data_IF_324750437994
#
_entry.id   IF_324750437994
#
_cell.length_a   1.000
_cell.length_b   1.000
_cell.length_c   1.000
_cell.angle_alpha   90.00
_cell.angle_beta   90.00
_cell.angle_gamma   90.00
#
_symmetry.space_group_name_H-M   'P 1'
#
loop_
_entity.id
_entity.type
_entity.pdbx_description
1 polymer ?
#
# COMPACT_ATOMS: atom_id res chain seq x y z
N UNK A 1 7.74 10.90 5.92
CA UNK A 1 8.57 10.35 7.20
C UNK A 1 8.03 9.24 7.85
N UNK A 2 8.63 8.06 8.60
CA UNK A 2 8.18 7.09 9.39
C UNK A 2 7.25 7.37 9.77
N UNK A 3 7.49 8.20 10.97
CA UNK A 3 6.66 9.00 11.77
C UNK A 3 5.73 9.36 11.60
N UNK A 4 5.38 9.57 10.49
CA UNK A 4 4.15 10.53 9.68
C UNK A 4 2.83 9.23 9.48
N UNK A 5 3.85 7.83 8.93
CA UNK A 5 3.15 6.91 7.95
C UNK A 5 2.49 6.35 9.85
N UNK A 6 3.37 6.16 10.94
CA UNK A 6 2.83 6.14 12.08
C UNK A 6 1.66 6.25 12.77
N UNK A 7 2.06 7.97 12.44
CA UNK A 7 0.91 8.89 12.87
C UNK A 7 -0.69 8.65 12.62
N UNK A 8 -0.41 8.69 10.79
CA UNK A 8 -1.42 7.88 10.57
C UNK A 8 -2.47 7.17 10.38
N UNK A 9 -1.76 5.51 10.71
CA UNK A 9 -2.15 4.32 11.28
C UNK A 9 -2.83 4.25 12.66
N UNK A 10 -2.03 5.27 13.15
CA UNK A 10 -2.29 5.63 15.03
C UNK A 10 -3.91 6.25 14.71
N UNK A 11 -4.19 7.16 14.24
CA UNK A 11 -5.07 7.51 14.59
C UNK A 11 -6.56 7.16 13.46
N UNK A 12 -6.06 6.17 12.30
CA UNK A 12 -7.19 5.09 11.87
C UNK A 12 -7.48 4.03 12.73
N UNK A 13 -6.68 3.89 12.98
CA UNK A 13 -6.46 2.59 14.35
C UNK A 13 -7.10 2.63 15.73
N UNK A 14 -7.18 4.17 16.32
CA UNK A 14 -7.94 4.78 17.46
C UNK A 14 -9.43 5.09 16.80
N UNK A 15 -9.56 5.15 15.66
CA UNK A 15 -11.36 5.71 15.42
C UNK A 15 -11.74 4.49 15.35
N UNK A 16 -11.13 3.07 14.95
CA UNK A 16 -11.34 1.86 14.51
C UNK A 16 -11.79 1.49 16.40
N UNK A 17 -10.76 1.32 17.02
CA UNK A 17 -11.04 1.07 18.64
C UNK A 17 -11.69 2.15 19.47
N UNK A 18 -12.58 2.81 18.95
CA UNK A 18 -13.56 3.29 20.12
C UNK A 18 -15.17 3.40 19.22
N UNK A 19 -15.09 2.84 18.07
CA UNK A 19 -16.21 3.17 17.14
C UNK A 19 -16.68 1.43 16.64
N UNK A 20 -17.68 1.44 16.42
CA UNK A 20 -18.08 0.71 15.62
C UNK A 20 -18.24 0.58 13.76
N UNK A 21 -17.11 0.07 13.23
CA UNK A 21 -16.74 1.18 11.93
C UNK A 21 -16.74 -0.24 11.02
N UNK A 22 -17.91 -0.52 9.62
CA UNK A 22 -17.40 -1.55 8.98
C UNK A 22 -16.61 -1.18 7.94
N UNK A 23 -15.94 0.11 7.80
CA UNK A 23 -15.35 -0.22 6.64
C UNK A 23 -13.96 1.35 6.69
N UNK A 24 -12.72 1.45 6.06
CA UNK A 24 -12.20 2.54 5.72
C UNK A 24 -12.04 2.79 4.13
N UNK A 25 -12.28 4.42 4.42
CA UNK A 25 -12.09 4.69 3.04
C UNK A 25 -10.64 5.88 2.60
N UNK A 26 -9.78 5.39 2.41
CA UNK A 26 -8.57 6.45 2.51
C UNK A 26 -8.82 7.07 1.32
N UNK A 27 -8.86 8.51 1.50
CA UNK A 27 -8.58 9.56 0.73
C UNK A 27 -7.68 10.21 0.48
N UNK A 28 -7.14 10.85 -0.31
CA UNK A 28 -5.67 11.53 -0.61
C UNK A 28 -4.72 10.57 0.35
N UNK A 29 -4.75 9.48 0.05
CA UNK A 29 -3.35 8.71 -0.05
C UNK A 29 -2.48 8.57 -1.12
N UNK A 30 -2.07 9.67 -1.43
CA UNK A 30 -1.31 10.08 -2.73
C UNK A 30 -0.59 10.97 -2.28
N UNK A 31 0.86 11.67 -3.44
CA UNK A 31 1.28 12.98 -3.55
C UNK A 31 0.39 13.91 -3.94
N UNK A 32 0.58 15.25 -3.55
CA UNK A 32 -0.20 16.39 -4.12
C UNK A 32 -0.27 16.17 -5.72
N UNK A 33 -1.46 17.04 -6.58
CA UNK A 33 -1.91 17.26 -8.12
C UNK A 33 -0.89 18.08 -8.35
N UNK A 34 -0.86 19.07 -7.52
CA UNK A 34 0.24 20.36 -8.33
C UNK A 34 1.52 20.18 -8.13
N UNK A 35 2.34 20.31 -9.43
CA UNK A 35 3.67 20.13 -9.27
C UNK A 35 4.60 21.09 -8.30
N UNK A 36 5.26 20.39 -7.51
CA UNK A 36 6.14 20.69 -6.47
C UNK A 36 6.96 19.77 -5.82
N UNK A 37 7.89 20.37 -4.98
CA UNK A 37 8.77 19.52 -4.40
C UNK A 37 8.42 18.43 -3.50
N UNK A 38 7.28 17.72 -3.45
CA UNK A 38 7.13 16.93 -2.86
C UNK A 38 7.82 15.85 -2.42
N UNK A 39 8.09 15.20 -1.01
CA UNK A 39 8.61 14.09 -0.38
C UNK A 39 10.18 14.42 -0.20
N UNK A 40 10.34 15.62 -0.46
CA UNK A 40 12.19 16.37 0.25
C UNK A 40 12.30 16.17 0.90
N UNK A 41 11.27 16.32 2.13
CA UNK A 41 12.24 16.30 3.88
C UNK A 41 13.49 15.47 3.81
N UNK A 42 14.40 16.27 4.48
CA UNK A 42 15.30 15.37 4.64
C UNK A 42 15.44 14.30 5.11
N UNK A 43 14.62 13.15 6.01
CA UNK A 43 14.76 11.96 6.67
C UNK A 43 14.53 11.17 5.12
N UNK A 44 13.06 11.39 3.93
CA UNK A 44 13.14 10.62 3.14
C UNK A 44 14.17 10.54 2.07
N UNK A 45 14.55 11.58 2.08
CA UNK A 45 15.63 11.53 1.17
C UNK A 45 16.82 10.94 1.18
N UNK A 46 17.56 10.96 2.91
CA UNK A 46 18.37 10.29 3.23
C UNK A 46 17.75 8.65 3.24
N UNK A 47 17.07 8.35 3.72
CA UNK A 47 16.29 6.88 3.48
C UNK A 47 16.68 6.67 2.13
N UNK A 48 16.03 7.31 1.08
CA UNK A 48 16.05 6.77 -0.29
C UNK A 48 17.73 6.77 -0.90
N UNK A 49 18.53 7.83 -0.20
CA UNK A 49 20.21 7.97 -0.52
C UNK A 49 21.04 6.38 -0.06
N UNK A 50 20.40 5.76 0.84
CA UNK A 50 20.68 5.06 1.87
C UNK A 50 20.11 3.86 1.07
N UNK A 51 19.14 3.47 0.48
CA UNK A 51 18.27 2.69 -0.11
C UNK A 51 19.08 2.28 -1.53
N UNK A 52 19.14 3.46 -2.37
CA UNK A 52 19.61 3.41 -3.70
C UNK A 52 21.17 3.54 -3.71
N UNK A 53 22.10 3.75 -2.71
CA UNK A 53 23.38 4.07 -2.78
C UNK A 53 23.58 5.62 -3.49
N UNK A 54 22.71 6.66 -3.58
CA UNK A 54 23.11 8.02 -4.19
C UNK A 54 22.95 8.91 -2.72
N UNK A 55 23.35 10.03 -3.29
CA UNK A 55 23.58 11.56 -2.31
C UNK A 55 23.12 12.38 -3.04
N UNK A 56 22.74 13.43 -1.72
CA UNK A 56 22.37 14.45 -2.07
C UNK A 56 20.97 14.64 -2.74
N UNK A 57 20.06 15.91 -3.05
CA UNK A 57 19.29 15.56 -3.14
C UNK A 57 18.55 15.37 -4.99
N UNK A 58 17.41 14.79 -4.94
CA UNK A 58 17.58 13.42 -5.94
C UNK A 58 16.39 14.62 -7.07
N UNK A 59 16.92 14.58 -8.33
CA UNK A 59 16.23 15.17 -9.20
C UNK A 59 14.48 15.12 -9.36
N UNK A 60 13.93 15.51 -10.08
CA UNK A 60 12.54 15.28 -9.99
C UNK A 60 11.95 14.47 -10.97
N UNK A 61 12.90 14.59 -11.39
CA UNK A 61 12.62 12.99 -13.02
C UNK A 61 13.55 12.03 -13.15
N UNK A 62 14.60 11.81 -11.55
CA UNK A 62 14.84 10.56 -11.46
C UNK A 62 14.09 9.02 -11.10
N UNK A 63 13.85 8.10 -11.72
CA UNK A 63 13.25 7.36 -12.36
C UNK A 63 12.65 6.32 -10.69
N UNK A 64 14.55 6.40 -10.10
CA UNK A 64 14.76 5.60 -8.82
C UNK A 64 13.59 6.25 -7.56
N UNK A 65 13.38 7.96 -7.60
CA UNK A 65 12.86 8.72 -6.86
C UNK A 65 11.39 8.42 -6.82
N UNK A 66 10.91 8.46 -8.29
CA UNK A 66 9.77 8.12 -8.38
C UNK A 66 9.46 6.86 -7.84
N UNK A 67 10.04 5.37 -8.23
CA UNK A 67 9.67 4.17 -7.50
C UNK A 67 9.60 4.59 -6.06
N UNK A 68 10.43 5.29 -5.69
CA UNK A 68 10.93 5.29 -3.68
C UNK A 68 9.00 5.84 -3.32
N UNK A 69 9.12 6.94 -3.65
CA UNK A 69 7.79 7.45 -3.54
C UNK A 69 6.73 6.58 -3.61
N UNK A 70 6.14 5.94 -4.45
CA UNK A 70 5.31 5.34 -5.05
C UNK A 70 5.61 4.00 -4.29
N UNK A 71 6.72 3.52 -3.35
CA UNK A 71 6.57 2.56 -2.87
C UNK A 71 6.59 2.61 -1.50
N UNK A 72 6.58 4.42 -1.31
CA UNK A 72 5.95 4.68 0.34
C UNK A 72 4.74 4.34 0.60
N UNK A 73 3.85 5.19 -0.43
CA UNK A 73 2.51 5.27 -0.19
C UNK A 73 1.70 3.16 -0.46
N UNK A 74 2.82 2.70 -0.75
CA UNK A 74 2.10 1.57 -1.24
C UNK A 74 1.91 0.28 0.65
N UNK A 75 3.87 0.87 1.22
CA UNK A 75 4.16 0.79 2.30
C UNK A 75 2.58 0.67 3.26
N UNK A 76 2.46 2.18 2.78
CA UNK A 76 1.53 2.66 4.39
C UNK A 76 -0.03 2.03 4.24
N UNK A 77 -0.37 1.83 3.08
CA UNK A 77 -1.58 1.14 2.57
C UNK A 77 -1.34 0.14 2.92
N UNK A 78 -0.69 -0.99 2.85
CA UNK A 78 -0.63 -2.42 3.40
C UNK A 78 -0.50 -2.07 4.65
N UNK A 79 0.33 -1.36 5.37
CA UNK A 79 0.07 -0.94 6.53
C UNK A 79 -1.09 -0.55 7.41
N UNK A 80 -1.77 0.27 7.19
CA UNK A 80 -3.14 0.41 7.01
C UNK A 80 -3.50 -1.16 6.94
N UNK A 81 -4.13 -1.78 5.99
CA UNK A 81 -4.94 -3.45 5.99
C UNK A 81 -4.55 -4.17 7.06
N UNK A 82 -2.82 -4.04 7.12
CA UNK A 82 -2.96 -5.68 7.75
C UNK A 82 -3.14 -5.31 9.02
N UNK A 83 -3.25 -3.71 10.00
CA UNK A 83 -2.96 -3.56 11.22
C UNK A 83 -4.58 -3.17 11.36
N UNK A 84 -5.68 -2.93 10.14
CA UNK A 84 -6.86 -2.75 10.54
C UNK A 84 -7.57 -4.30 10.52
N UNK A 85 -6.94 -5.03 9.80
CA UNK A 85 -7.61 -6.40 9.89
C UNK A 85 -7.34 -6.85 10.96
N UNK A 86 -6.37 -6.91 12.25
CA UNK A 86 -5.51 -7.51 13.06
C UNK A 86 -6.08 -6.81 14.32
N UNK A 87 -6.87 -5.92 14.19
CA UNK A 87 -7.85 -5.49 15.16
C UNK A 87 -9.49 -5.51 15.02
N UNK A 88 -9.85 -5.60 13.53
CA UNK A 88 -10.94 -5.66 13.21
C UNK A 88 -11.09 -6.73 11.68
N UNK A 89 -11.05 -8.30 11.70
CA UNK A 89 -11.15 -8.77 10.89
C UNK A 89 -11.70 -8.75 9.44
N UNK A 90 -13.39 -7.99 10.16
CA UNK A 90 -14.73 -8.04 8.50
C UNK A 90 -14.36 -6.50 8.20
N UNK A 91 -13.23 -5.19 8.20
CA UNK A 91 -13.41 -4.00 8.35
C UNK A 91 -13.51 -4.13 6.68
N UNK A 92 -13.88 -2.89 6.10
CA UNK A 92 -13.47 -3.32 4.50
C UNK A 92 -12.22 -1.82 4.66
N UNK A 93 -11.32 -2.26 3.95
CA UNK A 93 -10.36 -1.16 3.31
C UNK A 93 -10.67 -0.89 1.88
N UNK A 94 -10.87 0.93 1.86
CA UNK A 94 -11.22 0.85 0.37
C UNK A 94 -9.85 2.17 0.38
N UNK A 95 -9.76 2.87 -1.00
CA UNK A 95 -9.06 4.16 -0.96
C UNK A 95 -10.09 4.96 -2.46
N UNK A 96 -10.26 6.10 -2.35
CA UNK A 96 -10.00 6.71 -3.27
C UNK A 96 -9.08 7.24 -4.18
N UNK A 97 -9.24 6.41 -5.37
CA UNK A 97 -7.72 6.87 -6.44
C UNK A 97 -8.41 7.49 -7.78
N UNK A 98 -7.55 8.07 -8.15
CA UNK A 98 -7.10 9.52 -9.27
C UNK A 98 -7.16 8.06 -10.34
N UNK A 99 -7.64 9.26 -11.65
CA UNK A 99 -7.83 8.23 -12.74
C UNK A 99 -7.72 9.71 -14.26
N UNK A 100 -7.17 10.76 -14.27
CA UNK A 100 -7.09 11.73 -15.39
C UNK A 100 -5.98 11.10 -16.39
N UNK A 101 -6.79 11.99 -17.36
CA UNK A 101 -6.51 11.77 -19.07
C UNK A 101 -6.91 10.25 -19.56
N UNK A 102 -6.17 10.05 -20.44
CA UNK A 102 -6.69 8.84 -21.43
C UNK A 102 -6.05 7.28 -21.09
N UNK A 103 -4.78 7.09 -20.08
CA UNK A 103 -4.34 6.45 -19.73
C UNK A 103 -3.97 5.06 -19.41
N UNK A 104 -5.21 4.35 -19.74
CA UNK A 104 -5.97 3.01 -19.18
C UNK A 104 -5.33 2.19 -19.77
N UNK A 105 -4.60 1.72 -20.37
CA UNK A 105 -3.96 0.77 -20.92
C UNK A 105 -3.07 -0.02 -20.40
N UNK A 106 -2.51 -1.03 -20.36
CA UNK A 106 -1.14 -1.67 -20.27
C UNK A 106 -0.14 -0.79 -20.31
N UNK A 107 0.25 -0.41 -21.58
CA UNK A 107 1.02 0.51 -22.14
C UNK A 107 0.96 1.40 -21.32
N UNK A 108 -0.01 2.48 -20.72
CA UNK A 108 0.27 3.70 -20.94
C UNK A 108 -0.23 3.83 -19.38
N UNK A 109 -0.81 2.84 -18.69
CA UNK A 109 -0.69 2.74 -17.16
C UNK A 109 0.52 3.60 -16.31
N UNK A 110 2.09 2.90 -16.80
CA UNK A 110 2.69 3.63 -16.06
C UNK A 110 3.19 4.95 -16.09
N UNK A 111 2.39 5.78 -16.92
CA UNK A 111 2.56 7.02 -17.65
C UNK A 111 0.96 7.40 -17.13
N UNK A 112 0.28 7.06 -16.14
CA UNK A 112 -1.19 7.67 -15.94
C UNK A 112 -0.73 9.21 -14.48
N UNK A 113 -2.12 9.31 -14.87
CA UNK A 113 -2.15 10.36 -13.38
C UNK A 113 -1.86 9.70 -12.03
N UNK A 114 -2.64 8.73 -12.14
CA UNK A 114 -2.13 7.74 -10.75
C UNK A 114 -1.05 7.18 -10.54
N UNK A 115 -0.48 6.86 -11.57
CA UNK A 115 0.78 6.11 -11.74
C UNK A 115 2.05 7.51 -11.48
N UNK A 116 2.46 7.98 -12.49
CA UNK A 116 3.39 8.41 -12.71
C UNK A 116 3.15 9.66 -11.62
N UNK A 117 1.87 10.55 -11.87
CA UNK A 117 1.95 11.56 -11.25
C UNK A 117 1.76 11.86 -9.83
N UNK A 118 0.65 10.81 -9.37
CA UNK A 118 0.22 11.13 -7.80
C UNK A 118 0.72 10.05 -6.82
N UNK A 119 1.77 9.01 -7.43
CA UNK A 119 2.03 7.98 -7.18
C UNK A 119 1.32 6.85 -6.18
N UNK A 120 0.11 6.79 -6.36
CA UNK A 120 -1.23 5.78 -6.52
C UNK A 120 -1.31 4.48 -6.83
N UNK A 121 -0.31 3.95 -6.56
CA UNK A 121 -0.50 2.35 -7.03
C UNK A 121 -1.51 1.23 -7.09
N UNK A 122 -2.74 1.63 -7.59
CA UNK A 122 -3.75 1.26 -7.13
C UNK A 122 -3.75 -0.80 -7.88
N UNK A 123 -3.37 -0.64 -8.85
CA UNK A 123 -3.04 -1.69 -9.62
C UNK A 123 -2.40 -2.63 -8.66
N UNK A 124 -1.39 -2.42 -8.44
CA UNK A 124 -0.28 -2.94 -7.54
C UNK A 124 -1.21 -3.13 -6.66
N UNK A 125 -1.95 -2.21 -5.76
CA UNK A 125 -2.51 -2.43 -4.31
C UNK A 125 -3.42 -3.51 -4.35
N UNK A 126 -4.51 -3.86 -5.68
CA UNK A 126 -5.10 -5.00 -5.52
C UNK A 126 -4.23 -5.95 -6.00
N UNK A 127 -3.51 -6.20 -6.63
CA UNK A 127 -2.97 -7.21 -6.85
C UNK A 127 -2.17 -7.92 -5.88
N UNK A 128 -1.66 -7.14 -4.69
CA UNK A 128 -0.97 -7.49 -3.68
C UNK A 128 -1.49 -7.67 -3.03
N UNK A 129 -3.00 -7.75 -2.50
CA UNK A 129 -4.41 -7.55 -2.12
C UNK A 129 -3.88 -6.59 -0.64
N UNK A 130 -3.28 -5.91 -0.71
CA UNK A 130 -3.24 -4.60 0.01
C UNK A 130 -4.65 -3.42 -0.23
N UNK A 131 -5.51 -3.78 -0.39
CA UNK A 131 -6.94 -2.96 -0.86
C UNK A 131 -7.89 -4.27 -0.76
N UNK A 132 -9.53 -3.91 -0.08
CA UNK A 132 -10.35 -4.93 -0.02
C UNK A 132 -10.68 -4.53 -1.74
N UNK A 133 -11.43 -3.14 -1.70
CA UNK A 133 -11.59 -2.79 -3.32
C UNK A 133 -10.97 -1.42 -3.46
N UNK A 134 -10.94 -0.91 -4.99
CA UNK A 134 -10.49 -0.21 -5.52
C UNK A 134 -11.67 0.88 -5.49
N UNK A 135 -11.68 2.10 -4.95
CA UNK A 135 -13.22 3.15 -4.89
C UNK A 135 -12.18 4.31 -6.04
N UNK A 136 -12.26 4.11 -7.29
CA UNK A 136 -11.85 5.06 -8.13
C UNK A 136 -12.48 5.51 -8.94
N UNK A 137 -12.13 7.19 -8.47
CA UNK A 137 -12.53 8.48 -8.57
C UNK A 137 -12.85 8.94 -9.89
N UNK A 138 -13.77 8.09 -10.74
CA UNK A 138 -13.96 7.99 -12.52
C UNK A 138 -15.45 9.47 -12.89
N UNK A 139 -14.65 10.46 -11.88
CA UNK A 139 -15.34 11.64 -12.72
C UNK A 139 -14.71 12.65 -13.95
N UNK A 140 -15.61 12.00 -14.53
CA UNK A 140 -15.67 12.32 -16.38
C UNK A 140 -17.17 12.83 -16.78
N UNK A 141 -17.06 13.84 -17.33
CA UNK A 141 -17.77 14.42 -18.55
C UNK A 141 -18.12 13.88 -19.64
N UNK A 142 -17.34 12.81 -20.24
CA UNK A 142 -16.94 12.32 -21.40
C UNK A 142 -17.07 10.54 -21.09
N UNK A 143 -18.07 10.32 -21.85
CA UNK A 143 -18.56 8.63 -21.47
C UNK A 143 -17.26 7.67 -21.88
N UNK A 144 -16.59 8.15 -23.22
CA UNK A 144 -15.53 7.13 -23.49
C UNK A 144 -14.47 7.11 -22.87
N UNK A 145 -13.88 8.50 -22.36
CA UNK A 145 -12.77 8.40 -20.68
C UNK A 145 -13.61 7.37 -19.43
N UNK A 146 -14.62 7.48 -19.10
CA UNK A 146 -15.53 7.05 -18.18
C UNK A 146 -16.09 5.60 -18.38
N UNK A 147 -15.71 5.33 -19.59
CA UNK A 147 -16.03 3.88 -20.12
C UNK A 147 -14.17 2.98 -19.55
N UNK A 148 -13.59 3.76 -20.10
CA UNK A 148 -11.97 3.31 -20.78
C UNK A 148 -11.74 3.13 -19.18
N UNK A 149 -11.32 4.06 -18.08
CA UNK A 149 -11.41 3.71 -16.92
C UNK A 149 -12.02 2.66 -15.90
N UNK A 150 -12.98 2.51 -16.46
CA UNK A 150 -14.25 1.60 -15.80
C UNK A 150 -13.76 -0.04 -16.34
N UNK A 151 -13.79 0.01 -17.59
CA UNK A 151 -12.64 -1.35 -18.12
C UNK A 151 -11.57 -1.82 -17.41
N UNK A 152 -11.22 -0.66 -17.79
CA UNK A 152 -9.47 -0.91 -17.02
C UNK A 152 -9.13 -1.18 -15.43
N UNK A 153 -9.65 -0.59 -14.66
CA UNK A 153 -10.26 -1.01 -13.47
C UNK A 153 -10.96 -2.59 -13.23
N UNK A 154 -12.20 -2.59 -13.61
CA UNK A 154 -12.53 -3.82 -13.85
C UNK A 154 -11.30 -4.87 -14.05
N UNK A 155 -10.57 -4.91 -15.17
CA UNK A 155 -9.80 -5.81 -15.62
C UNK A 155 -8.54 -6.10 -14.89
N UNK A 156 -8.04 -5.37 -14.08
CA UNK A 156 -6.98 -4.99 -12.99
C UNK A 156 -7.71 -5.31 -11.76
N UNK A 157 -8.77 -5.51 -11.05
CA UNK A 157 -9.44 -5.40 -9.95
C UNK A 157 -8.70 -6.92 -9.33
N UNK A 158 -8.17 -7.65 -9.62
CA UNK A 158 -7.32 -8.94 -9.21
C UNK A 158 -8.58 -9.88 -8.53
N UNK A 159 -9.32 -9.96 -8.68
CA UNK A 159 -10.66 -10.56 -8.07
C UNK A 159 -10.80 -9.98 -6.59
N UNK A 160 -10.71 -9.05 -6.39
CA UNK A 160 -11.09 -7.77 -5.21
C UNK A 160 -12.31 -7.10 -5.68
N UNK A 161 -12.23 -6.38 -6.53
CA UNK A 161 -13.20 -6.05 -6.59
C UNK A 161 -12.95 -4.49 -7.44
N UNK A 162 -13.71 -3.51 -8.39
CA UNK A 162 -13.94 -2.36 -8.15
C UNK A 162 -15.41 -1.48 -8.20
N UNK A 163 -14.96 -0.50 -6.97
CA UNK A 163 -15.90 0.22 -7.03
C UNK A 163 -15.76 2.17 -7.97
N UNK A 164 -16.75 1.83 -9.04
CA UNK A 164 -16.37 3.22 -9.60
C UNK A 164 -17.35 4.30 -9.14
N UNK A 165 -16.60 5.08 -8.92
CA UNK A 165 -17.49 6.31 -8.75
C UNK A 165 -17.75 7.62 -10.09
N UNK A 166 -19.11 7.97 -10.09
CA UNK A 166 -18.91 9.38 -11.08
C UNK A 166 -19.26 10.27 -10.48
N UNK A 167 -18.80 11.24 -11.57
CA UNK A 167 -18.81 12.35 -10.73
C UNK A 167 -20.06 13.66 -11.23
N UNK A 168 -21.04 13.26 -10.28
CA UNK A 168 -22.78 13.51 -10.55
C UNK A 168 -22.88 14.92 -11.07
N UNK A 169 -22.34 15.56 -10.15
CA UNK A 169 -22.43 17.20 -10.73
C UNK A 169 -22.00 17.87 -11.35
N UNK A 170 -20.75 16.75 -12.80
CA UNK A 170 -20.44 17.50 -13.82
C UNK A 170 -21.20 17.12 -14.83
N UNK A 171 -22.07 16.15 -14.67
CA UNK A 171 -23.39 15.72 -15.86
C UNK A 171 -24.65 16.64 -16.19
N UNK A 172 -24.33 17.19 -17.01
CA UNK A 172 -25.82 18.05 -17.95
C UNK A 172 -26.47 17.54 -17.40
N UNK A 173 -27.03 16.37 -17.54
CA UNK A 173 -28.46 15.58 -17.08
C UNK A 173 -28.21 14.23 -16.66
N UNK A 174 -29.33 14.07 -15.61
CA UNK A 174 -29.64 13.01 -15.26
C UNK A 174 -29.78 12.16 -15.84
N UNK A 175 -29.96 12.01 -17.25
CA UNK A 175 -30.09 10.40 -18.07
C UNK A 175 -28.43 10.91 -18.20
N UNK A 176 -27.33 11.34 -18.51
CA UNK A 176 -25.85 11.11 -18.59
C UNK A 176 -25.40 10.75 -16.99
N UNK A 177 -25.71 10.87 -15.89
CA UNK A 177 -25.44 10.05 -14.72
C UNK A 177 -25.96 8.45 -14.74
N UNK A 178 -26.99 8.48 -14.99
CA UNK A 178 -27.99 6.85 -14.86
C UNK A 178 -27.09 6.11 -15.90
N UNK A 179 -26.69 7.07 -17.26
CA UNK A 179 -26.08 6.20 -18.56
C UNK A 179 -24.14 5.29 -17.90
N UNK A 180 -23.60 5.92 -16.99
CA UNK A 180 -22.82 6.11 -16.30
C UNK A 180 -22.59 5.05 -15.71
N UNK A 181 -23.22 5.32 -14.71
CA UNK A 181 -24.25 4.63 -13.48
C UNK A 181 -24.18 2.71 -13.94
N UNK A 182 -25.15 2.96 -15.03
CA UNK A 182 -25.57 1.96 -16.20
C UNK A 182 -24.31 0.74 -16.19
N UNK A 183 -23.65 1.72 -16.98
CA UNK A 183 -22.53 1.38 -18.08
C UNK A 183 -21.70 0.08 -16.69
N UNK A 184 -21.03 0.95 -15.67
CA UNK A 184 -20.41 0.26 -14.63
C UNK A 184 -20.94 -1.00 -13.91
N UNK A 185 -22.10 -1.13 -13.36
CA UNK A 185 -23.52 -2.10 -13.09
C UNK A 185 -23.19 -3.01 -14.58
N UNK A 186 -23.76 -2.78 -15.54
CA UNK A 186 -23.58 -4.01 -16.36
C UNK A 186 -22.16 -4.70 -17.05
N UNK A 187 -21.30 -3.80 -16.50
CA UNK A 187 -19.88 -4.21 -16.72
C UNK A 187 -19.13 -5.11 -15.39
N UNK A 188 -20.24 -5.27 -14.42
CA UNK A 188 -20.06 -5.82 -13.23
C UNK A 188 -18.99 -5.53 -12.26
N UNK A 189 -18.75 -3.95 -11.78
CA UNK A 189 -18.24 -3.09 -11.01
C UNK A 189 -19.24 -3.84 -9.43
N UNK A 190 -18.47 -4.02 -8.77
CA UNK A 190 -18.15 -4.82 -7.08
C UNK A 190 -19.44 -3.83 -6.22
N UNK A 191 -19.62 -2.16 -6.78
CA UNK A 191 -20.33 -1.23 -6.17
C UNK A 191 -20.32 -0.17 -7.21
N UNK A 192 -20.77 0.74 -6.80
CA UNK A 192 -20.95 2.19 -7.31
C UNK A 192 -20.90 3.08 -6.52
N UNK A 193 -20.17 4.75 -6.71
CA UNK A 193 -20.27 5.20 -5.82
C UNK A 193 -20.32 6.98 -6.50
N UNK A 194 -21.34 7.92 -6.03
CA UNK A 194 -21.86 9.23 -6.81
C UNK A 194 -21.14 10.19 -5.80
N UNK A 195 -20.42 11.04 -6.17
CA UNK A 195 -19.73 12.09 -5.62
C UNK A 195 -20.45 12.92 -6.21
N UNK A 196 -20.75 14.01 -5.55
CA UNK A 196 -21.30 15.45 -5.94
C UNK A 196 -20.61 16.49 -4.77
N UNK A 197 -20.18 17.91 -5.63
CA UNK A 197 -20.54 18.70 -4.98
C UNK A 197 -21.49 19.96 -5.47
N UNK A 198 -21.91 19.95 -3.91
CA UNK A 198 -23.11 20.73 -3.80
C UNK A 198 -24.93 19.68 -4.08
N UNK A 199 -24.37 19.24 -5.35
CA UNK A 199 -25.78 18.34 -6.01
C UNK A 199 -25.66 17.58 -6.96
N UNK A 200 -25.83 16.27 -7.26
CA UNK A 200 -25.95 15.66 -8.22
C UNK A 200 -26.53 16.33 -9.61
N UNK A 201 -27.00 17.27 -9.46
CA UNK A 201 -27.56 17.86 -10.36
C UNK A 201 -26.83 18.89 -10.65
N UNK A 202 -26.12 19.57 -10.26
CA UNK A 202 -25.83 20.62 -10.03
C UNK A 202 -25.14 21.51 -11.73
N UNK A 203 -24.49 20.29 -12.66
CA UNK A 203 -24.19 20.25 -13.94
C UNK A 203 -25.41 20.33 -14.64
N UNK A 204 -26.41 19.99 -14.30
CA UNK A 204 -27.76 19.96 -15.18
C UNK A 204 -28.36 21.71 -15.83
N UNK A 205 -28.10 21.43 -17.17
CA UNK A 205 -28.74 22.42 -17.42
C UNK A 205 -30.70 22.96 -17.81
N UNK A 206 -30.81 21.62 -17.24
CA UNK A 206 -32.61 21.68 -17.93
C UNK A 206 -33.03 21.37 -16.64
N UNK A 207 -32.75 22.47 -15.56
CA UNK A 207 -33.56 22.78 -13.88
C UNK A 207 -34.42 21.52 -13.31
N UNK A 208 -33.34 20.40 -13.98
CA UNK A 208 -33.75 18.91 -13.13
C UNK A 208 -33.45 19.37 -11.66
N UNK A 209 -33.90 17.99 -10.44
CA UNK A 209 -34.10 18.37 -9.16
C UNK A 209 -33.13 16.91 -8.46
N UNK A 210 -32.65 17.36 -7.47
CA UNK A 210 -32.07 15.88 -6.68
C UNK A 210 -33.55 14.84 -6.54
N UNK A 211 -34.57 15.23 -5.95
CA UNK A 211 -35.81 14.59 -6.28
C UNK A 211 -35.73 13.61 -7.19
N UNK A 212 -35.92 14.11 -8.34
CA UNK A 212 -35.93 13.47 -9.83
C UNK A 212 -34.43 12.47 -10.36
N UNK A 213 -32.97 13.00 -9.74
CA UNK A 213 -32.11 12.42 -9.79
C UNK A 213 -32.27 10.76 -9.02
N UNK A 214 -32.87 11.08 -7.29
CA UNK A 214 -32.77 9.96 -6.58
C UNK A 214 -33.92 8.94 -7.17
N UNK A 215 -35.41 9.66 -7.56
CA UNK A 215 -36.18 8.79 -8.32
C UNK A 215 -35.90 7.98 -9.43
N UNK A 216 -34.68 8.50 -10.79
CA UNK A 216 -34.11 7.73 -11.74
C UNK A 216 -33.35 6.93 -10.72
N UNK A 217 -32.35 7.00 -10.02
CA UNK A 217 -31.33 6.08 -9.59
C UNK A 217 -32.30 4.80 -8.89
N UNK A 218 -33.32 5.18 -8.06
CA UNK A 218 -33.71 4.41 -7.39
C UNK A 218 -34.79 3.17 -8.59
N UNK A 219 -35.49 3.64 -10.15
CA UNK A 219 -35.89 2.94 -10.88
C UNK A 219 -35.55 2.03 -11.80
N UNK A 220 -33.77 2.78 -11.98
CA UNK A 220 -33.41 2.35 -13.10
C UNK A 220 -32.16 1.62 -13.12
N UNK A 221 -31.39 2.55 -11.78
CA UNK A 221 -29.97 1.47 -11.08
C UNK A 221 -30.64 0.65 -10.25
N UNK A 222 -31.23 0.96 -9.27
CA UNK A 222 -31.38 0.34 -7.88
C UNK A 222 -32.97 -0.34 -7.81
N UNK A 223 -33.86 -0.85 -8.66
CA UNK A 223 -34.92 -1.35 -8.29
C UNK A 223 -35.40 -2.12 -7.41
N UNK A 224 -34.55 -2.73 -7.31
CA UNK A 224 -34.04 -3.92 -6.02
C UNK A 224 -33.37 -3.68 -4.78
N UNK A 225 -33.83 -3.97 -3.69
CA UNK A 225 -32.64 -3.66 -2.60
C UNK A 225 -31.83 -4.37 -3.06
N UNK A 226 -30.64 -4.42 -2.42
CA UNK A 226 -29.19 -5.19 -1.93
C UNK A 226 -28.43 -4.33 -1.17
N UNK A 227 -28.21 -5.37 -0.11
CA UNK A 227 -27.20 -5.47 0.64
C UNK A 227 -25.72 -5.15 0.44
N UNK A 228 -24.83 -4.30 1.31
CA UNK A 228 -23.86 -4.25 0.73
C UNK A 228 -22.52 -5.69 0.88
N UNK A 229 -22.04 -5.81 -0.56
CA UNK A 229 -21.00 -7.11 -0.49
C UNK A 229 -20.08 -7.41 0.56
N UNK A 230 -20.20 -8.31 1.34
CA UNK A 230 -19.43 -8.88 2.47
C UNK A 230 -17.74 -9.30 1.45
N UNK A 231 -16.46 -8.97 1.97
CA UNK A 231 -15.87 -9.59 0.87
C UNK A 231 -15.55 -11.47 1.61
N UNK A 232 -15.56 -12.03 0.56
CA UNK A 232 -15.40 -13.82 0.57
C UNK A 232 -13.85 -13.72 1.45
N UNK A 233 -13.04 -13.06 1.12
CA UNK A 233 -11.85 -13.10 1.81
C UNK A 233 -11.87 -12.82 3.48
N UNK A 234 -13.06 -11.72 3.87
CA UNK A 234 -12.93 -11.69 4.92
C UNK A 234 -13.90 -12.70 5.79
N UNK A 235 -14.73 -12.89 4.72
CA UNK A 235 -16.17 -14.18 5.81
C UNK A 235 -15.05 -15.50 5.81
N UNK A 236 -14.52 -15.51 4.53
CA UNK A 236 -13.96 -16.82 4.61
C UNK A 236 -12.63 -17.04 3.86
N UNK A 237 -11.35 -16.75 5.02
CA UNK A 237 -10.02 -16.80 4.81
C UNK A 237 -10.23 -18.55 4.34
N UNK A 238 -8.81 -18.36 3.38
CA UNK A 238 -8.16 -19.84 3.16
C UNK A 238 -6.80 -19.60 3.61
N UNK A 239 -6.04 -18.78 3.99
CA UNK A 239 -4.79 -18.17 3.85
C UNK A 239 -4.88 -17.24 5.49
N UNK A 240 -3.25 -16.92 5.87
CA UNK A 240 -3.11 -16.03 7.06
C UNK A 240 -1.77 -15.03 6.79
N UNK A 241 -2.14 -14.34 7.34
CA UNK A 241 -0.79 -13.16 7.01
C UNK A 241 0.30 -13.67 8.69
N UNK A 242 1.80 -13.12 7.70
CA UNK A 242 2.80 -12.48 8.34
C UNK A 242 2.89 -11.39 8.61
N UNK A 243 3.50 -10.62 9.90
CA UNK A 243 3.89 -9.32 9.86
C UNK A 243 4.88 -9.13 11.17
N UNK A 244 5.22 -8.04 11.28
CA UNK A 244 6.34 -7.85 12.37
C UNK A 244 7.54 -7.06 11.56
N UNK A 245 8.18 -6.74 12.89
CA UNK A 245 9.88 -5.77 12.39
C UNK A 245 11.04 -6.91 12.36
N UNK A 246 12.12 -6.34 11.98
CA UNK A 246 13.64 -6.47 11.61
C UNK A 246 14.38 -5.05 12.21
N UNK A 247 15.05 -5.31 13.36
CA UNK A 247 16.15 -4.80 13.87
C UNK A 247 17.27 -5.04 13.92
N UNK A 248 18.40 -4.37 14.02
CA UNK A 248 19.72 -4.81 14.09
C UNK A 248 19.94 -5.41 15.16
N UNK A 249 20.95 -6.57 15.41
CA UNK A 249 20.72 -7.14 16.63
C UNK A 249 21.79 -6.75 17.81
N UNK A 250 22.64 -5.57 17.33
CA UNK A 250 23.62 -4.93 18.58
C UNK A 250 22.85 -3.17 19.12
N UNK A 251 22.23 -2.75 17.81
CA UNK A 251 21.77 -1.33 17.82
C UNK A 251 20.43 -1.20 18.53
N UNK A 252 19.56 -2.34 18.14
CA UNK A 252 18.00 -2.45 18.52
C UNK A 252 17.53 -1.37 17.39
N UNK A 253 17.92 -1.04 16.44
CA UNK A 253 17.14 0.29 15.50
C UNK A 253 16.47 -0.72 14.21
N UNK A 254 15.66 0.09 13.79
CA UNK A 254 15.12 -0.92 13.03
C UNK A 254 16.00 -0.88 11.51
N UNK A 255 15.78 -1.61 10.97
CA UNK A 255 16.35 -1.47 9.45
C UNK A 255 15.74 -1.76 8.54
N UNK A 256 15.01 -0.67 7.95
CA UNK A 256 14.99 0.28 7.03
C UNK A 256 15.17 -1.04 5.25
N UNK A 257 14.42 -1.12 4.86
CA UNK A 257 14.47 -1.89 3.09
C UNK A 257 15.18 -2.91 3.26
N UNK A 258 15.21 -4.18 4.71
CA UNK A 258 15.48 -5.49 4.31
C UNK A 258 14.58 -6.05 3.68
N UNK A 259 14.89 -7.08 2.66
CA UNK A 259 14.03 -7.91 1.83
C UNK A 259 13.66 -9.17 3.29
N UNK A 260 12.24 -9.19 3.19
CA UNK A 260 11.95 -10.39 3.80
C UNK A 260 10.64 -11.01 2.44
N UNK A 261 11.43 -12.61 2.54
CA UNK A 261 9.98 -13.53 1.99
C UNK A 261 9.96 -15.05 2.44
N UNK A 262 8.92 -15.80 1.62
CA UNK A 262 9.49 -17.03 2.23
C UNK A 262 9.97 -17.78 1.94
N UNK A 263 10.85 -18.21 2.60
CA UNK A 263 12.57 -19.52 1.75
C UNK A 263 11.52 -20.04 0.55
N UNK A 264 12.31 -19.72 -0.50
CA UNK A 264 11.76 -20.68 -1.57
C UNK A 264 10.60 -19.94 -2.80
N UNK A 265 10.15 -18.98 -2.19
CA UNK A 265 9.18 -18.66 -2.41
C UNK A 265 8.84 -17.37 -2.93
N UNK A 266 9.96 -16.47 -4.18
CA UNK A 266 10.55 -15.35 -4.30
C UNK A 266 9.12 -13.98 -4.71
N UNK A 267 8.25 -14.69 -5.24
CA UNK A 267 7.11 -14.08 -5.34
C UNK A 267 6.43 -13.24 -4.15
N UNK A 268 6.43 -13.83 -3.07
CA UNK A 268 6.38 -13.35 -1.06
C UNK A 268 6.90 -12.08 -0.99
N UNK A 269 8.13 -11.55 -1.30
CA UNK A 269 8.79 -10.65 -1.38
C UNK A 269 8.43 -9.07 -0.85
N UNK A 270 8.87 -8.80 0.21
CA UNK A 270 8.72 -7.71 0.09
C UNK A 270 9.66 -6.99 1.25
N UNK A 271 10.04 -5.40 1.58
CA UNK A 271 10.78 -4.66 2.03
C UNK A 271 10.13 -4.75 3.63
N UNK A 272 11.07 -4.34 4.29
CA UNK A 272 10.83 -3.41 5.58
C UNK A 272 10.71 -1.87 5.18
N UNK A 273 9.84 -1.61 5.74
CA UNK A 273 9.23 0.38 5.74
C UNK A 273 10.42 1.04 7.37
N UNK A 274 10.47 2.36 6.88
CA UNK A 274 11.31 3.18 8.24
C UNK A 274 11.55 2.65 9.72
N UNK A 275 10.13 2.31 9.78
CA UNK A 275 9.69 1.82 11.08
C UNK A 275 10.69 0.15 11.31
N UNK A 276 11.65 -0.47 10.39
CA UNK A 276 11.68 -1.92 10.20
C UNK A 276 10.43 -3.13 9.97
N UNK A 277 8.76 -2.63 10.24
CA UNK A 277 8.21 -3.31 9.76
C UNK A 277 7.86 -3.68 8.70
N UNK A 278 7.43 -4.63 8.32
CA UNK A 278 7.07 -5.41 7.78
C UNK A 278 5.57 -6.28 7.51
N UNK A 279 4.98 -6.95 6.33
CA UNK A 279 4.08 -8.11 6.19
C UNK A 279 4.29 -9.08 4.55
N UNK A 280 3.35 -10.22 4.68
CA UNK A 280 3.83 -11.30 3.54
C UNK A 280 1.84 -11.53 3.57
N UNK A 281 1.24 -11.17 2.89
CA UNK A 281 -0.12 -11.66 2.77
C UNK A 281 0.07 -12.70 1.83
N UNK A 282 -1.56 -13.71 1.98
CA UNK A 282 -1.76 -14.63 1.81
C UNK A 282 -0.82 -16.04 1.82
N UNK A 283 -0.24 -15.77 2.78
CA UNK A 283 0.45 -17.29 3.45
C UNK A 283 -0.28 -18.29 3.73
N UNK A 284 -0.41 -19.34 3.20
CA UNK A 284 -0.85 -20.63 3.40
C UNK A 284 -0.86 -21.54 4.90
N UNK A 285 -1.79 -21.84 5.60
CA UNK A 285 -2.11 -22.64 6.73
C UNK A 285 -0.81 -23.56 6.77
N UNK A 286 -0.18 -23.19 7.62
CA UNK A 286 0.99 -24.11 8.25
C UNK A 286 2.42 -23.43 8.32
N UNK A 287 3.45 -24.48 8.75
CA UNK A 287 4.92 -23.62 9.36
C UNK A 287 5.59 -23.01 7.82
N UNK A 288 6.28 -22.18 7.68
CA UNK A 288 6.98 -21.65 6.93
C UNK A 288 8.27 -21.12 7.16
N UNK A 289 9.37 -21.07 6.42
CA UNK A 289 10.40 -20.48 7.04
C UNK A 289 10.46 -18.43 6.12
N UNK A 290 10.83 -17.80 7.31
CA UNK A 290 10.61 -16.71 6.91
C UNK A 290 12.32 -15.94 6.86
N UNK A 291 13.06 -15.78 5.29
CA UNK A 291 14.16 -15.39 4.93
C UNK A 291 14.59 -14.16 5.02
N UNK A 292 15.31 -13.24 5.49
CA UNK A 292 15.47 -12.01 6.02
C UNK A 292 16.60 -11.93 5.68
N UNK A 293 17.05 -10.20 4.28
CA UNK A 293 18.02 -10.06 3.89
C UNK A 293 18.54 -8.65 4.24
N UNK A 294 19.95 -7.61 4.15
CA UNK A 294 20.56 -6.95 4.71
C UNK A 294 21.58 -6.49 3.87
N UNK A 295 21.69 -5.87 2.49
CA UNK A 295 22.77 -5.74 2.02
C UNK A 295 24.42 -5.35 3.53
N UNK A 296 24.92 -6.23 3.47
CA UNK A 296 26.28 -5.62 4.85
C UNK A 296 25.74 -6.46 5.91
N UNK A 297 24.75 -7.40 5.91
CA UNK A 297 24.34 -8.41 7.39
C UNK A 297 24.30 -9.96 6.61
N UNK A 298 24.15 -10.73 7.82
CA UNK A 298 24.08 -12.01 7.57
C UNK A 298 22.45 -12.16 7.11
N UNK A 299 22.44 -13.00 6.77
CA UNK A 299 20.83 -13.35 6.07
C UNK A 299 20.59 -14.11 7.11
N UNK A 300 19.10 -14.14 7.88
CA UNK A 300 18.30 -14.71 8.68
C UNK A 300 16.82 -15.68 8.26
N UNK A 301 17.36 -16.75 8.63
CA UNK A 301 15.68 -17.97 8.32
C UNK A 301 15.13 -17.94 9.98
N UNK A 302 13.87 -17.31 9.73
CA UNK A 302 13.27 -17.25 11.01
C UNK A 302 11.98 -18.15 10.51
N UNK A 303 11.34 -19.27 11.59
CA UNK A 303 10.47 -20.28 11.59
C UNK A 303 9.01 -19.67 12.20
N UNK A 304 7.80 -19.66 11.18
CA UNK A 304 6.56 -18.98 11.39
C UNK A 304 5.49 -19.85 11.29
N UNK A 305 4.74 -19.93 11.78
CA UNK A 305 3.24 -20.75 11.62
C UNK A 305 2.16 -20.15 11.42
N UNK A 306 1.59 -20.19 10.41
CA UNK A 306 0.24 -20.05 10.67
C UNK A 306 -1.21 -20.70 11.33
N UNK A 307 -1.71 -20.71 12.13
CA UNK A 307 -2.03 -21.50 12.61
C UNK A 307 -3.70 -21.99 11.91
N UNK A 308 -3.97 -21.23 11.87
CA UNK A 308 -5.20 -21.30 10.87
C UNK A 308 -5.66 -19.86 9.56
N UNK A 309 -6.92 -20.18 8.98
CA UNK A 309 -6.69 -19.08 8.35
C UNK A 309 -6.93 -18.02 8.69
N UNK A 310 -7.34 -16.92 8.15
CA UNK A 310 -7.66 -15.50 8.87
C UNK A 310 -6.45 -15.19 10.02
N UNK A 311 -5.56 -16.00 10.46
CA UNK A 311 -5.02 -15.58 11.29
C UNK A 311 -3.79 -14.66 11.29
N UNK A 312 -3.30 -13.46 11.68
CA UNK A 312 -1.92 -12.95 11.47
C UNK A 312 -1.54 -13.14 12.59
N UNK A 313 0.04 -13.55 12.46
CA UNK A 313 1.30 -13.76 13.08
C UNK A 313 2.09 -12.77 13.55
N UNK A 314 2.14 -12.44 14.32
CA UNK A 314 4.00 -11.53 14.55
C UNK A 314 4.89 -12.15 14.43
N UNK A 315 6.34 -12.05 13.56
CA UNK A 315 7.28 -12.46 13.77
C UNK A 315 8.52 -11.33 13.91
N UNK A 316 8.96 -10.98 14.74
CA UNK A 316 10.09 -10.06 15.24
C UNK A 316 11.52 -10.76 15.14
N UNK A 317 12.35 -9.79 14.76
CA UNK A 317 13.63 -10.51 14.27
C UNK A 317 14.55 -9.56 14.14
N UNK A 318 15.64 -10.17 14.88
CA UNK A 318 17.02 -9.12 14.54
C UNK A 318 17.78 -9.94 13.93
N UNK A 319 19.09 -8.94 13.03
CA UNK A 319 19.61 -9.56 11.88
C UNK A 319 21.17 -8.77 12.10
N UNK A 320 21.99 -9.49 12.27
CA UNK A 320 23.25 -8.89 12.48
C UNK A 320 24.66 -8.86 11.43
N UNK A 321 25.28 -7.81 11.94
CA UNK A 321 26.51 -8.17 11.03
C UNK A 321 27.49 -8.92 10.89
N UNK A 322 28.01 -9.20 10.01
CA UNK A 322 28.98 -10.34 9.87
C UNK A 322 30.14 -9.89 11.13
N UNK A 323 30.55 -10.73 11.95
CA UNK A 323 31.74 -10.71 12.45
C UNK A 323 32.92 -10.63 12.21
N UNK A 324 33.77 -9.53 11.95
CA UNK A 324 34.95 -9.38 11.63
C UNK A 324 35.74 -9.68 12.85
N UNK A 325 36.21 -10.98 12.50
CA UNK A 325 37.61 -11.23 13.54
C UNK A 325 38.63 -10.27 12.94
N UNK A 326 38.76 -9.17 13.97
CA UNK A 326 40.31 -8.62 14.04
C UNK A 326 41.50 -9.49 15.21
N UNK A 327 42.12 -9.47 13.79
CA UNK A 327 43.18 -10.52 14.34
C UNK A 327 44.48 -9.72 15.74
N UNK A 328 43.87 -10.28 16.62
CA UNK A 328 45.11 -10.46 17.86
C UNK A 328 46.15 -10.09 17.73
N UNK A 329 47.59 -9.33 16.72
CA UNK A 329 48.42 -10.28 17.08
C UNK A 329 49.12 -9.82 18.37
N UNK A 330 49.56 -11.62 18.58
CA UNK A 330 49.71 -12.07 19.69
C UNK A 330 51.17 -11.26 19.61
N UNK A 331 51.51 -10.40 20.43
CA UNK A 331 52.95 -9.67 20.54
C UNK A 331 54.07 -10.39 21.02
N UNK A 332 54.95 -11.11 20.59
CA UNK A 332 56.28 -11.57 20.23
C UNK A 332 56.66 -10.63 21.58
N UNK A 333 56.57 -11.90 22.87
CA UNK A 333 57.20 -11.92 23.52
C UNK A 333 58.86 -11.41 23.71
N UNK A 334 59.34 -10.24 23.70
CA UNK A 334 60.83 -9.97 23.73
C UNK A 334 61.64 -10.41 24.92
N UNK A 335 62.52 -11.82 23.82
CA UNK A 335 63.28 -12.31 25.32
C UNK A 335 64.84 -12.09 24.20
N UNK A 336 64.94 -10.98 24.81
CA UNK A 336 66.05 -10.50 25.10
C UNK A 336 66.60 -9.33 26.76
N UNK A 337 67.12 -10.15 27.57
CA UNK A 337 67.80 -10.13 28.49
C UNK A 337 68.37 -10.94 29.53
N UNK A 338 69.18 -11.88 29.20
CA UNK A 338 70.39 -11.72 30.61
C UNK A 338 71.84 -11.67 29.84
N UNK A 339 72.94 -10.94 29.37
CA UNK A 339 73.60 -11.04 30.18
C UNK A 339 74.47 -9.67 30.47
N UNK A 340 75.32 -9.97 31.54
CA UNK A 340 75.78 -8.73 32.24
C UNK A 340 76.16 -8.97 33.86
N UNK A 341 77.27 -9.62 34.14
CA UNK A 341 78.26 -9.44 34.88
C UNK A 341 78.16 -9.08 36.89
N UNK A 342 78.76 -9.69 37.31
CA UNK A 342 79.71 -9.36 38.14
C UNK A 342 80.10 -10.61 39.29
N UNK A 343 81.34 -11.17 39.43
CA UNK A 343 82.53 -10.53 39.97
C UNK A 343 82.93 -10.51 41.52
N UNK A 344 83.54 -11.50 42.04
CA UNK A 344 84.77 -11.54 43.13
C UNK A 344 84.31 -12.87 43.26
#
# INVERSE_FOLDING_TARGET
HPGTVEWNVAVILDCLSKYDIDGINLDYIRYPESAGAWGYNPTSVARFNAVYGKTGLPAADDPDWANWRRECVSLEVKKIYVKAWKMKPNVVLTACTVNWGYNYTASTWPTSSAYAQVFQDWVGWLKNHYLDYNALMNYATDNSRYQGWTDWSLANDAGRGSIIGIGAYLQSSISNSMNQLLYARQKGAAGLNIYDWYSEVQGSSSGETRAQFYSALSSQVYPTWVDPPVPEWKAFPTTGIFEGTVVDGTTMQPIDHASVMIEGVPSTATVTDGTGWFAILDVPVGTHTLRIEKPGYKPSLVPGTIPSAGSIVTIDASISLPVTMSHFEIGQVDRSRRSGAQGN
#
